data_IF_547631075358
#
_entry.id   IF_547631075358
#
_cell.length_a   1.000
_cell.length_b   1.000
_cell.length_c   1.000
_cell.angle_alpha   90.00
_cell.angle_beta   90.00
_cell.angle_gamma   90.00
#
_symmetry.space_group_name_H-M   'P 1'
#
loop_
_entity.id
_entity.type
_entity.pdbx_description
1 polymer ?
#
# COMPACT_ATOMS: atom_id res chain seq x y z
N UNK A 1 -13.91 5.36 -7.57
CA UNK A 1 -13.23 5.24 -6.41
C UNK A 1 -12.39 3.97 -6.53
N UNK A 2 -11.28 3.50 -6.81
CA UNK A 2 -10.75 2.79 -7.23
C UNK A 2 -10.62 1.72 -5.76
N UNK A 3 -11.54 0.51 -5.88
CA UNK A 3 -11.46 -0.38 -4.39
C UNK A 3 -10.41 -1.47 -4.94
N UNK A 4 -9.58 -1.87 -3.93
CA UNK A 4 -8.84 -2.69 -4.18
C UNK A 4 -8.80 -3.95 -3.16
N UNK A 5 -9.29 -5.38 -3.95
CA UNK A 5 -9.79 -6.09 -3.25
C UNK A 5 -8.65 -7.26 -3.33
N UNK A 6 -8.89 -8.66 -2.45
CA UNK A 6 -7.86 -9.36 -2.32
C UNK A 6 -8.07 -10.20 -3.22
N UNK A 7 -6.78 -10.32 -4.69
CA UNK A 7 -7.36 -11.59 -5.68
C UNK A 7 -7.61 -13.21 -5.16
N UNK A 8 -7.92 -13.31 -4.17
CA UNK A 8 -7.66 -14.85 -3.77
C UNK A 8 -9.55 -14.56 -3.14
N UNK A 9 -9.67 -14.31 -2.06
CA UNK A 9 -11.24 -14.19 -1.34
C UNK A 9 -11.76 -12.96 -1.74
N UNK A 10 -11.56 -11.91 -2.64
CA UNK A 10 -12.39 -10.44 -3.14
C UNK A 10 -12.83 -9.92 -1.79
N UNK A 11 -12.42 -10.03 -0.61
CA UNK A 11 -12.32 -9.29 0.58
C UNK A 11 -11.45 -7.96 0.23
N UNK A 12 -12.46 -6.40 0.89
CA UNK A 12 -12.18 -5.48 0.33
C UNK A 12 -10.59 -4.83 0.90
N UNK A 13 -9.38 -4.83 0.60
CA UNK A 13 -8.34 -4.46 1.67
C UNK A 13 -7.98 -2.81 1.59
N UNK A 14 -8.36 -1.98 0.60
CA UNK A 14 -8.71 -0.66 0.90
C UNK A 14 -9.94 -0.38 -0.08
N UNK A 15 -10.31 1.29 0.07
CA UNK A 15 -11.19 1.65 -0.65
C UNK A 15 -10.44 3.44 -1.03
N UNK A 16 -9.75 3.59 -1.56
CA UNK A 16 -9.36 4.89 -2.66
C UNK A 16 -8.12 4.97 -3.27
N UNK A 17 -7.52 5.75 -3.62
CA UNK A 17 -6.05 5.79 -4.65
C UNK A 17 -5.02 5.76 -3.52
N UNK A 18 -4.06 4.97 -3.53
CA UNK A 18 -2.66 4.43 -2.93
C UNK A 18 -1.76 5.98 -3.19
N UNK A 19 -1.97 6.97 -2.96
CA UNK A 19 -0.83 7.92 -3.10
C UNK A 19 0.48 7.77 -2.68
N UNK A 20 0.96 7.26 -1.41
CA UNK A 20 2.01 6.80 -0.62
C UNK A 20 2.49 5.76 0.22
N UNK A 21 3.07 4.62 -0.01
CA UNK A 21 2.95 3.43 1.33
C UNK A 21 4.20 4.03 1.75
N UNK A 22 4.35 4.20 2.79
CA UNK A 22 5.51 4.60 4.41
C UNK A 22 5.92 3.08 4.27
N UNK A 23 7.11 2.59 4.28
CA UNK A 23 8.07 0.90 4.82
C UNK A 23 8.63 1.68 5.60
N UNK A 24 8.90 1.09 6.95
CA UNK A 24 9.92 1.04 8.05
C UNK A 24 10.94 -0.07 7.98
N UNK A 25 11.69 0.00 7.59
CA UNK A 25 12.95 -1.19 7.62
C UNK A 25 13.05 -1.63 9.32
N UNK A 26 12.61 -3.53 9.63
CA UNK A 26 13.15 -4.08 10.43
C UNK A 26 14.38 -3.61 11.30
N UNK A 27 14.85 -3.57 10.48
CA UNK A 27 16.62 -3.99 10.70
C UNK A 27 17.44 -2.14 11.02
N UNK A 28 17.35 -1.24 10.19
CA UNK A 28 17.70 0.14 10.69
C UNK A 28 17.02 1.08 10.66
N UNK A 29 15.68 0.57 10.83
CA UNK A 29 14.39 1.77 11.14
C UNK A 29 14.21 2.72 10.42
N UNK A 30 15.10 2.89 9.35
CA UNK A 30 14.39 4.15 8.17
C UNK A 30 13.56 3.90 7.98
N UNK A 31 12.80 5.08 7.73
CA UNK A 31 11.46 4.72 6.71
C UNK A 31 11.93 5.19 5.46
N UNK A 32 11.30 4.67 4.71
CA UNK A 32 11.18 4.67 2.78
C UNK A 32 9.73 4.65 2.37
N UNK A 33 9.77 6.06 1.56
CA UNK A 33 8.92 6.34 1.15
C UNK A 33 8.97 5.67 -0.31
N UNK A 34 7.45 5.01 -0.56
CA UNK A 34 6.94 4.21 -2.24
C UNK A 34 6.10 5.15 -2.64
N UNK A 35 6.44 5.79 -3.65
CA UNK A 35 5.63 6.47 -3.93
C UNK A 35 4.72 5.82 -5.74
N UNK A 36 3.55 5.22 -5.63
CA UNK A 36 2.94 4.76 -7.49
C UNK A 36 3.54 5.56 -8.29
N UNK A 37 4.51 5.67 -9.46
CA UNK A 37 4.57 5.68 -10.34
C UNK A 37 3.57 5.60 -11.39
N UNK A 38 2.26 6.59 -11.75
CA UNK A 38 0.83 5.72 -12.55
C UNK A 38 1.21 5.29 -13.68
#
# INVERSE_FOLDING_TARGET
MSEHRCPVCRRLLMKGKVVEVQVKCPKCKKIVRIVGDN
#
